data_IF_383893051025
#
_entry.id   IF_383893051025
#
_cell.length_a   1.000
_cell.length_b   1.000
_cell.length_c   1.000
_cell.angle_alpha   90.00
_cell.angle_beta   90.00
_cell.angle_gamma   90.00
#
_symmetry.space_group_name_H-M   'P 1'
#
loop_
_entity.id
_entity.type
_entity.pdbx_description
1 polymer ?
#
# COMPACT_ATOMS: atom_id res chain seq x y z
N UNK A 1 4.80 18.81 66.97
CA UNK A 1 3.92 18.82 65.35
C UNK A 1 4.06 18.00 64.75
N UNK A 2 2.53 17.28 64.25
CA UNK A 2 2.99 16.65 63.34
C UNK A 2 2.66 16.50 61.58
N UNK A 3 4.03 17.12 61.27
CA UNK A 3 4.00 18.11 60.20
C UNK A 3 3.81 16.86 58.84
N UNK A 4 3.93 15.39 59.42
CA UNK A 4 4.11 14.29 58.45
C UNK A 4 3.51 14.05 57.70
N UNK A 5 2.13 14.45 58.28
CA UNK A 5 0.89 13.93 57.47
C UNK A 5 0.39 14.51 55.98
N UNK A 6 0.58 15.88 55.70
CA UNK A 6 0.16 17.26 54.59
C UNK A 6 2.03 16.40 53.79
N UNK A 7 2.80 15.94 54.09
CA UNK A 7 3.99 15.85 52.98
C UNK A 7 3.53 14.45 52.30
N UNK A 8 3.00 13.27 53.17
CA UNK A 8 2.67 12.02 52.75
C UNK A 8 1.57 12.39 52.03
N UNK A 9 0.68 13.15 51.95
CA UNK A 9 -0.35 13.56 50.91
C UNK A 9 -0.16 13.92 49.68
N UNK A 10 0.97 15.16 49.82
CA UNK A 10 1.19 15.76 48.76
C UNK A 10 2.06 14.89 47.82
N UNK A 11 2.82 13.58 48.55
CA UNK A 11 3.65 12.91 47.54
C UNK A 11 2.82 11.72 46.91
N UNK A 12 2.07 11.45 47.96
CA UNK A 12 1.10 10.40 47.24
C UNK A 12 -0.12 10.88 45.62
N UNK A 13 -0.50 12.23 45.69
CA UNK A 13 -0.61 13.09 44.89
C UNK A 13 -0.25 13.14 43.48
N UNK A 14 1.11 13.83 44.08
CA UNK A 14 2.51 13.69 42.92
C UNK A 14 3.03 12.46 41.95
N UNK A 15 2.83 11.38 43.21
CA UNK A 15 3.01 9.63 42.64
C UNK A 15 1.54 9.69 41.41
N UNK A 16 0.37 9.40 41.66
CA UNK A 16 -0.62 9.62 41.26
C UNK A 16 -0.37 10.46 39.75
N UNK A 17 -0.62 11.85 39.90
CA UNK A 17 -0.32 12.83 38.52
C UNK A 17 1.13 12.00 37.62
N UNK A 18 2.14 11.41 38.35
CA UNK A 18 3.14 10.72 37.25
C UNK A 18 2.63 9.55 36.86
N UNK A 19 1.66 8.77 37.55
CA UNK A 19 1.22 7.67 36.76
C UNK A 19 0.64 7.83 35.90
N UNK A 20 -0.45 8.87 36.11
CA UNK A 20 -1.56 9.33 34.89
C UNK A 20 -0.76 10.31 33.68
N UNK A 21 0.26 10.92 33.72
CA UNK A 21 0.54 11.37 32.73
C UNK A 21 1.75 10.24 32.07
N UNK A 22 2.17 9.25 32.60
CA UNK A 22 3.24 7.62 32.26
C UNK A 22 1.68 6.73 31.53
N UNK A 23 0.67 6.89 31.86
CA UNK A 23 0.00 6.05 31.50
C UNK A 23 -0.49 6.96 29.91
N UNK A 24 -0.87 8.12 29.42
CA UNK A 24 -0.95 9.06 28.55
C UNK A 24 -0.09 8.86 27.65
N UNK A 25 1.48 8.51 27.96
CA UNK A 25 2.15 8.71 27.32
C UNK A 25 2.16 6.72 26.69
N UNK A 26 1.94 5.63 27.53
CA UNK A 26 2.26 4.34 26.68
C UNK A 26 0.71 4.40 26.06
N UNK A 27 1.17 5.02 24.63
CA UNK A 27 0.26 4.89 23.66
C UNK A 27 -0.18 3.17 23.15
N UNK A 28 -1.14 3.00 23.52
CA UNK A 28 -1.74 1.26 22.86
C UNK A 28 -1.82 1.65 21.33
N UNK A 29 -0.93 0.86 20.61
CA UNK A 29 -0.59 0.40 19.12
C UNK A 29 -0.80 -0.74 18.93
N UNK A 30 -1.25 -0.28 17.37
CA UNK A 30 -1.19 -1.49 16.78
C UNK A 30 0.06 -1.51 15.59
N UNK A 31 1.30 -2.58 15.43
CA UNK A 31 1.74 -2.42 13.96
C UNK A 31 1.46 -2.84 12.97
N UNK A 32 1.84 -2.50 11.70
CA UNK A 32 1.36 -2.93 10.56
C UNK A 32 2.71 -3.52 9.31
N UNK A 33 3.13 -4.93 9.58
CA UNK A 33 4.21 -4.90 8.40
C UNK A 33 3.92 -6.48 7.44
N UNK A 34 4.28 -5.70 6.41
CA UNK A 34 4.16 -7.67 5.73
C UNK A 34 4.75 -7.40 4.14
N UNK A 35 5.64 -8.90 3.81
CA UNK A 35 6.01 -8.66 2.54
C UNK A 35 5.20 -9.06 1.76
N UNK A 36 5.80 -8.97 0.29
CA UNK A 36 4.52 -9.22 -0.80
C UNK A 36 5.19 -10.08 -1.91
N UNK A 37 4.11 -10.95 -2.17
CA UNK A 37 4.97 -12.00 -2.81
C UNK A 37 3.74 -11.67 -4.40
N UNK A 38 4.57 -12.17 -5.34
CA UNK A 38 4.05 -11.82 -6.71
C UNK A 38 4.32 -13.01 -7.88
N UNK A 39 3.13 -13.58 -8.23
CA UNK A 39 3.24 -14.91 -8.86
C UNK A 39 4.31 -14.92 -10.32
N UNK A 40 4.26 -14.04 -10.30
CA UNK A 40 5.46 -13.82 -11.86
C UNK A 40 6.54 -12.81 -11.45
N UNK A 41 7.87 -13.46 -11.99
CA UNK A 41 9.06 -12.79 -11.57
C UNK A 41 9.15 -11.87 -12.71
N UNK A 42 8.00 -11.38 -13.83
CA UNK A 42 8.00 -10.32 -14.76
C UNK A 42 7.41 -9.34 -13.79
N UNK A 43 6.31 -9.62 -12.59
CA UNK A 43 6.49 -8.47 -11.71
C UNK A 43 7.21 -7.87 -11.48
N UNK A 44 6.88 -6.30 -11.36
CA UNK A 44 7.72 -5.41 -10.97
C UNK A 44 6.85 -4.72 -9.79
N UNK A 45 7.37 -3.97 -9.04
CA UNK A 45 7.09 -3.05 -7.72
C UNK A 45 7.42 -1.64 -7.71
N UNK A 46 6.60 -0.26 -7.38
CA UNK A 46 6.96 0.51 -7.64
C UNK A 46 6.65 1.90 -6.37
N UNK A 47 7.69 2.40 -5.74
CA UNK A 47 7.15 2.97 -4.76
C UNK A 47 6.21 4.54 -5.32
N UNK A 48 5.01 4.81 -4.39
CA UNK A 48 4.57 5.54 -4.31
C UNK A 48 4.70 6.90 -3.39
N UNK A 49 4.28 6.64 -2.20
CA UNK A 49 3.87 7.27 -1.48
C UNK A 49 5.24 7.00 0.26
N UNK A 50 5.79 8.46 -0.41
CA UNK A 50 7.22 8.97 0.22
C UNK A 50 6.51 9.69 1.78
N UNK A 51 5.43 10.67 1.88
CA UNK A 51 5.06 10.98 2.73
C UNK A 51 4.90 10.73 4.00
N UNK A 52 4.49 8.64 4.16
CA UNK A 52 4.13 8.52 5.27
C UNK A 52 4.88 7.74 6.20
N UNK A 53 6.14 7.86 5.75
CA UNK A 53 7.49 7.07 6.63
C UNK A 53 8.68 8.09 7.40
N UNK A 54 9.40 8.30 8.23
CA UNK A 54 10.31 8.39 8.35
C UNK A 54 11.44 8.30 7.61
N UNK A 55 11.58 7.24 6.88
CA UNK A 55 12.67 6.53 6.33
C UNK A 55 12.49 6.75 4.62
N UNK A 56 11.61 7.27 3.91
CA UNK A 56 11.50 7.32 2.56
C UNK A 56 9.68 6.57 2.22
N UNK A 57 10.02 5.68 1.62
CA UNK A 57 9.02 4.94 0.85
C UNK A 57 7.79 4.05 1.56
N UNK A 58 7.06 4.11 1.97
CA UNK A 58 6.12 2.81 2.63
C UNK A 58 6.45 1.31 2.15
N UNK A 59 6.93 0.93 0.85
CA UNK A 59 7.50 0.25 -0.11
C UNK A 59 8.74 0.24 0.36
N UNK A 60 9.23 -0.92 0.38
CA UNK A 60 10.85 -1.06 0.81
C UNK A 60 11.16 -2.73 0.12
N UNK A 61 12.71 -2.64 -0.47
CA UNK A 61 13.44 -3.82 -0.85
C UNK A 61 14.77 -4.17 -0.33
N UNK A 62 14.26 -5.33 0.71
CA UNK A 62 15.86 -5.98 0.91
C UNK A 62 16.11 -7.26 0.44
N UNK A 63 17.15 -7.16 -0.60
CA UNK A 63 17.63 -8.46 -0.95
C UNK A 63 16.83 -8.71 -2.04
N UNK A 64 15.84 -8.62 -2.82
CA UNK A 64 15.29 -8.98 -3.73
C UNK A 64 13.42 -9.03 -3.08
N UNK A 65 13.10 -8.99 -1.68
CA UNK A 65 12.35 -9.32 -1.25
C UNK A 65 11.88 -7.62 -0.93
N UNK A 66 10.00 -7.36 -1.36
CA UNK A 66 9.37 -6.31 -1.13
C UNK A 66 8.91 -6.74 0.03
N UNK A 67 8.78 -5.26 0.58
CA UNK A 67 7.87 -5.30 2.06
C UNK A 67 6.96 -4.20 2.04
N UNK A 68 6.12 -3.92 2.96
CA UNK A 68 5.47 -2.88 3.19
C UNK A 68 5.72 -2.69 4.67
N UNK A 69 6.10 -1.22 4.74
CA UNK A 69 6.10 -0.89 6.60
C UNK A 69 4.81 -0.17 6.87
N UNK A 70 3.98 -0.15 7.38
CA UNK A 70 2.83 0.91 7.49
C UNK A 70 3.12 1.08 9.15
N UNK A 71 3.77 1.20 9.50
CA UNK A 71 4.15 2.30 10.93
C UNK A 71 3.09 1.45 11.91
N UNK A 72 3.17 2.14 12.66
CA UNK A 72 2.13 2.04 14.17
C UNK A 72 1.50 3.10 14.21
N UNK A 73 0.05 2.56 14.46
CA UNK A 73 -1.05 3.45 14.91
C UNK A 73 -1.49 3.34 16.01
N UNK A 74 -2.68 4.14 16.87
CA UNK A 74 -2.90 4.08 17.86
C UNK A 74 -4.54 3.33 17.61
N UNK A 75 -5.42 2.94 18.63
CA UNK A 75 -6.28 2.44 17.91
C UNK A 75 -7.08 3.28 17.77
N UNK A 76 -8.26 3.22 17.09
CA UNK A 76 -9.43 3.98 16.52
C UNK A 76 -8.76 5.07 15.58
N UNK A 77 -7.43 5.33 15.22
CA UNK A 77 -6.99 5.44 14.17
C UNK A 77 -7.14 5.30 12.79
N UNK A 78 -7.44 5.69 11.96
CA UNK A 78 -7.52 5.58 10.30
C UNK A 78 -6.42 5.52 9.38
N UNK A 79 -5.86 5.47 8.46
CA UNK A 79 -4.73 5.89 7.76
C UNK A 79 -4.87 5.43 6.31
N UNK A 80 -5.02 5.95 5.15
CA UNK A 80 -5.03 5.39 4.26
C UNK A 80 -3.46 6.25 3.77
N UNK A 81 -3.09 5.24 2.76
CA UNK A 81 -1.77 5.11 1.59
C UNK A 81 -2.47 5.35 0.56
N UNK A 82 -2.70 6.04 -0.09
CA UNK A 82 -3.62 6.22 -1.43
C UNK A 82 -2.29 5.67 -3.08
N UNK A 83 -0.92 5.97 -2.41
CA UNK A 83 -0.38 5.00 -3.11
C UNK A 83 0.70 4.07 -2.63
N UNK A 84 0.92 3.26 -2.06
CA UNK A 84 1.78 2.36 -1.30
C UNK A 84 2.95 1.82 -1.99
N UNK A 85 2.59 1.48 -3.07
CA UNK A 85 3.05 0.89 -4.81
C UNK A 85 2.51 0.75 -5.64
N UNK A 86 3.19 0.63 -7.09
CA UNK A 86 2.07 0.07 -7.99
C UNK A 86 2.93 -1.23 -8.36
N UNK A 87 1.93 -1.80 -8.98
CA UNK A 87 1.99 -3.23 -9.95
C UNK A 87 2.43 -2.91 -10.99
N UNK A 88 3.56 -3.38 -11.79
CA UNK A 88 4.23 -3.09 -12.66
C UNK A 88 3.88 -4.45 -13.57
N UNK A 89 3.52 -4.70 -14.85
CA UNK A 89 3.58 -6.11 -15.76
C UNK A 89 4.87 -5.39 -16.60
N UNK A 90 5.89 -6.07 -16.49
CA UNK A 90 7.15 -6.23 -17.37
C UNK A 90 7.13 -7.20 -18.34
N UNK A 91 6.06 -8.06 -18.73
CA UNK A 91 5.68 -9.07 -19.38
C UNK A 91 5.37 -8.88 -20.92
N UNK A 92 6.68 -8.62 -22.00
CA UNK A 92 6.30 -7.92 -22.98
C UNK A 92 4.96 -8.58 -24.17
N UNK A 93 4.50 -9.62 -23.88
CA UNK A 93 3.72 -10.54 -25.33
C UNK A 93 2.42 -11.28 -24.60
N UNK A 94 2.16 -10.31 -22.96
CA UNK A 94 0.98 -11.31 -22.92
C UNK A 94 0.52 -9.89 -21.49
N UNK A 95 -0.92 -9.75 -21.77
CA UNK A 95 -1.56 -8.96 -20.64
C UNK A 95 -2.42 -9.97 -19.50
N UNK A 96 -1.82 -9.18 -18.40
CA UNK A 96 -2.05 -9.74 -17.00
C UNK A 96 -3.59 -9.18 -16.24
N UNK A 97 -4.21 -9.94 -15.77
CA UNK A 97 -5.27 -9.29 -15.21
C UNK A 97 -5.10 -9.89 -13.46
N UNK A 98 -4.97 -9.04 -12.37
CA UNK A 98 -4.89 -9.02 -11.36
C UNK A 98 -5.91 -9.91 -10.91
N UNK A 99 -5.72 -11.16 -9.79
CA UNK A 99 -7.25 -11.84 -10.22
C UNK A 99 -7.57 -12.01 -8.36
N UNK A 100 -6.93 -11.24 -7.73
CA UNK A 100 -6.97 -11.74 -6.24
C UNK A 100 -6.05 -11.08 -5.68
N UNK A 101 -6.06 -10.95 -4.31
CA UNK A 101 -5.03 -10.13 -3.49
C UNK A 101 -5.06 -10.49 -2.20
N UNK A 102 -4.45 -11.26 -1.71
CA UNK A 102 -4.30 -12.18 -0.40
C UNK A 102 -3.35 -12.00 1.03
N UNK A 103 -3.84 -11.98 2.13
CA UNK A 103 -3.33 -12.01 3.31
C UNK A 103 -3.03 -12.62 3.56
N UNK A 104 -2.21 -12.94 4.06
CA UNK A 104 -1.98 -14.55 4.71
C UNK A 104 -1.03 -13.84 5.82
N UNK A 105 -0.78 -14.99 7.79
CA UNK A 105 -0.25 -14.22 8.89
C UNK A 105 -1.03 -14.64 9.55
N UNK A 106 -0.79 -13.47 10.86
CA UNK A 106 -1.07 -14.20 12.43
C UNK A 106 -2.21 -13.84 12.20
N UNK A 107 -3.08 -12.85 11.71
CA UNK A 107 -4.36 -12.33 12.04
C UNK A 107 -5.47 -12.50 10.47
N UNK A 108 -5.06 -13.11 9.25
CA UNK A 108 -5.80 -13.32 8.16
C UNK A 108 -6.87 -13.29 8.60
N UNK A 109 -7.78 -12.20 7.44
CA UNK A 109 -9.22 -12.21 7.69
C UNK A 109 -9.83 -11.27 9.05
N UNK A 110 -8.64 -10.48 9.65
CA UNK A 110 -8.68 -9.58 10.80
C UNK A 110 -8.23 -8.66 10.84
N UNK A 111 -7.13 -8.66 9.68
CA UNK A 111 -6.27 -7.66 9.66
C UNK A 111 -6.54 -6.11 9.91
N UNK A 112 -7.58 -5.64 9.56
CA UNK A 112 -8.49 -4.42 9.53
C UNK A 112 -7.73 -3.66 8.26
N UNK A 113 -7.09 -3.85 7.72
CA UNK A 113 -6.70 -3.57 5.88
C UNK A 113 -7.46 -3.54 5.27
N UNK A 114 -7.61 -2.70 4.58
CA UNK A 114 -8.49 -2.78 2.88
C UNK A 114 -7.27 -2.64 1.98
N UNK A 115 -7.23 -3.28 1.19
CA UNK A 115 -6.60 -2.86 -0.20
C UNK A 115 -6.81 -2.96 -1.05
N UNK A 116 -7.09 -1.51 -2.38
CA UNK A 116 -7.74 -1.36 -3.29
C UNK A 116 -6.95 -1.02 -4.62
N UNK A 117 -7.38 -1.68 -5.75
CA UNK A 117 -6.66 -0.78 -6.84
C UNK A 117 -6.83 -0.02 -7.82
N UNK A 118 -6.47 1.18 -8.05
CA UNK A 118 -6.71 2.31 -8.72
C UNK A 118 -5.31 3.12 -9.73
N UNK A 119 -6.32 4.27 -10.33
CA UNK A 119 -5.78 4.59 -11.43
C UNK A 119 -4.53 5.71 -10.70
N UNK A 120 -4.61 6.22 -10.16
CA UNK A 120 -4.54 7.50 -9.41
C UNK A 120 -3.33 8.00 -7.91
N UNK A 121 -2.54 7.82 -8.19
CA UNK A 121 -0.94 7.84 -7.33
C UNK A 121 -2.01 9.19 -5.81
N UNK A 122 -2.30 9.85 -6.17
CA UNK A 122 -2.18 10.96 -5.34
C UNK A 122 -4.22 11.42 -4.88
N UNK A 123 -4.93 10.33 -5.13
CA UNK A 123 -5.90 10.76 -4.78
C UNK A 123 -6.50 9.08 -4.09
N UNK A 124 -7.50 9.07 -2.76
CA UNK A 124 -7.91 7.87 -2.74
C UNK A 124 -8.61 8.04 -3.77
N UNK A 125 -8.74 6.27 -3.76
CA UNK A 125 -9.65 5.27 -4.43
C UNK A 125 -11.25 5.64 -3.74
N UNK A 126 -12.25 6.33 -4.79
CA UNK A 126 -13.75 6.21 -4.35
C UNK A 126 -14.28 4.92 -4.82
N UNK A 127 -14.22 4.07 -3.71
CA UNK A 127 -14.87 2.23 -3.99
C UNK A 127 -15.62 2.58 -4.84
N UNK A 128 -15.96 2.17 -6.33
CA UNK A 128 -17.12 1.95 -7.05
C UNK A 128 -17.24 -0.23 -7.01
N UNK A 129 -18.22 -0.57 -7.39
CA UNK A 129 -18.84 -1.34 -7.22
C UNK A 129 -18.09 -1.78 -9.14
N UNK A 130 -17.30 -2.97 -9.02
CA UNK A 130 -17.05 -3.26 -10.69
C UNK A 130 -18.07 -2.97 -11.58
N UNK A 131 -18.60 -2.60 -12.83
CA UNK A 131 -19.26 -3.14 -13.10
C UNK A 131 -19.03 -3.98 -14.35
N UNK A 132 -19.48 -5.43 -14.33
CA UNK A 132 -18.68 -6.18 -15.42
C UNK A 132 -18.42 -5.80 -16.92
N UNK A 133 -16.93 -5.78 -17.41
CA UNK A 133 -16.90 -4.47 -18.84
C UNK A 133 -16.85 -3.38 -18.68
N UNK A 134 -16.45 -2.33 -17.88
CA UNK A 134 -16.13 -1.84 -17.55
C UNK A 134 -15.39 -0.95 -16.51
N UNK A 135 -13.36 -0.61 -16.83
CA UNK A 135 -12.70 -0.14 -15.68
C UNK A 135 -13.41 1.26 -15.41
N UNK A 136 -13.60 1.23 -13.80
CA UNK A 136 -14.32 2.54 -13.65
C UNK A 136 -13.47 3.63 -13.72
N UNK A 137 -14.59 4.59 -14.83
CA UNK A 137 -14.01 5.84 -14.77
C UNK A 137 -13.61 6.80 -12.93
N UNK A 138 -12.26 6.57 -13.11
CA UNK A 138 -12.10 7.24 -11.68
C UNK A 138 -12.31 6.33 -10.30
N UNK A 139 -12.36 5.48 -10.80
CA UNK A 139 -12.92 4.19 -9.62
C UNK A 139 -12.10 3.52 -9.17
N UNK A 140 -11.99 3.26 -7.86
CA UNK A 140 -11.15 1.81 -7.59
C UNK A 140 -12.01 0.64 -7.09
N UNK A 141 -10.87 -0.79 -7.99
CA UNK A 141 -11.84 -1.59 -6.98
C UNK A 141 -11.03 -2.56 -6.05
N UNK A 142 -11.88 -2.74 -4.97
CA UNK A 142 -11.37 -3.03 -3.65
C UNK A 142 -11.19 -4.70 -3.88
N UNK A 143 -9.75 -5.56 -3.34
CA UNK A 143 -9.27 -6.64 -3.34
C UNK A 143 -9.33 -7.03 -2.28
N UNK A 144 -9.31 -6.55 -0.97
CA UNK A 144 -9.01 -6.97 0.44
C UNK A 144 -10.02 -6.10 1.31
N UNK A 145 -10.84 -6.15 2.26
CA UNK A 145 -11.63 -5.74 2.45
C UNK A 145 -11.61 -6.03 4.16
N UNK A 146 -11.15 -5.15 5.10
CA UNK A 146 -10.84 -5.62 6.37
C UNK A 146 -10.06 -7.07 6.15
N UNK A 147 -9.07 -7.23 5.81
CA UNK A 147 -8.34 -8.37 6.11
C UNK A 147 -9.17 -9.62 4.93
N UNK A 148 -10.30 -9.05 4.81
CA UNK A 148 -11.17 -10.63 3.31
C UNK A 148 -10.57 -10.05 2.33
N UNK A 149 -10.27 -11.09 1.73
CA UNK A 149 -9.52 -11.50 0.07
C UNK A 149 -10.94 -11.20 -0.72
N UNK A 150 -11.21 -10.75 -2.31
CA UNK A 150 -12.39 -10.98 -2.72
C UNK A 150 -11.78 -11.94 -3.96
N UNK A 151 -12.57 -12.29 -4.36
CA UNK A 151 -11.74 -12.77 -6.21
C UNK A 151 -12.21 -12.07 -7.04
N UNK A 152 -11.67 -11.86 -8.07
CA UNK A 152 -11.73 -11.41 -9.44
C UNK A 152 -11.03 -11.59 -10.27
N UNK A 153 -11.22 -12.95 -10.53
CA UNK A 153 -11.03 -13.60 -11.58
C UNK A 153 -11.96 -13.47 -12.74
N UNK A 154 -12.84 -12.88 -13.19
CA UNK A 154 -13.41 -11.81 -14.45
C UNK A 154 -13.66 -11.11 -14.84
N UNK A 155 -13.54 -10.03 -13.98
CA UNK A 155 -13.67 -8.68 -13.22
C UNK A 155 -12.28 -7.99 -12.82
N UNK A 156 -11.23 -8.43 -12.49
CA UNK A 156 -10.27 -7.66 -11.70
C UNK A 156 -9.42 -6.78 -13.25
N UNK A 157 -8.54 -5.83 -12.97
CA UNK A 157 -7.89 -4.94 -13.06
C UNK A 157 -6.97 -5.98 -14.40
N UNK A 158 -7.28 -5.26 -15.63
CA UNK A 158 -5.86 -5.30 -16.93
C UNK A 158 -4.80 -4.59 -16.88
N UNK A 159 -3.62 -5.24 -16.59
CA UNK A 159 -2.54 -4.83 -16.66
C UNK A 159 -2.18 -4.99 -18.15
N UNK A 160 -1.42 -3.50 -19.28
CA UNK A 160 -1.33 -3.89 -20.23
C UNK A 160 0.57 -4.88 -20.64
N UNK A 161 0.62 -5.09 -21.55
CA UNK A 161 1.89 -5.70 -22.07
C UNK A 161 2.83 -4.57 -21.45
N UNK A 162 4.53 -4.87 -21.47
CA UNK A 162 5.20 -4.24 -21.27
C UNK A 162 5.47 -3.38 -22.60
N UNK A 163 6.45 -2.33 -22.80
CA UNK A 163 6.71 -1.41 -23.65
C UNK A 163 7.24 -2.37 -24.65
N UNK A 164 7.46 -2.54 -25.83
CA UNK A 164 8.10 -3.23 -26.75
C UNK A 164 9.77 -2.94 -26.96
N UNK A 165 9.90 -1.43 -26.78
CA UNK A 165 11.02 -0.61 -26.92
C UNK A 165 11.42 0.54 -25.68
N UNK A 166 12.58 -0.03 -25.12
CA UNK A 166 12.90 0.67 -23.91
C UNK A 166 14.79 0.45 -23.97
N UNK A 167 15.16 1.22 -25.00
CA UNK A 167 16.83 1.52 -24.99
C UNK A 167 16.64 2.91 -24.13
N UNK A 168 17.23 3.20 -22.75
CA UNK A 168 17.65 4.63 -22.72
C UNK A 168 19.21 3.39 -21.75
N UNK A 169 19.67 4.21 -22.33
CA UNK A 169 21.57 3.62 -21.93
C UNK A 169 21.48 3.93 -20.31
N UNK A 170 20.37 3.46 -19.31
CA UNK A 170 20.42 4.05 -17.73
C UNK A 170 19.29 2.81 -17.60
N UNK A 171 19.92 2.34 -15.98
CA UNK A 171 19.04 1.57 -15.44
C UNK A 171 18.02 2.03 -15.02
N UNK A 172 16.60 2.01 -15.76
CA UNK A 172 15.22 2.55 -15.65
C UNK A 172 14.23 1.20 -16.26
N UNK A 173 13.13 1.25 -15.29
CA UNK A 173 12.31 0.62 -15.55
C UNK A 173 10.99 1.04 -16.14
N UNK A 174 10.37 0.65 -17.97
CA UNK A 174 9.94 1.24 -17.94
C UNK A 174 8.24 1.11 -17.74
N UNK A 175 7.26 1.83 -18.21
CA UNK A 175 6.18 1.52 -17.86
C UNK A 175 5.12 2.34 -19.08
N UNK A 176 3.78 1.64 -19.52
CA UNK A 176 3.36 2.45 -20.17
C UNK A 176 1.90 2.99 -19.35
N UNK A 177 1.93 4.37 -19.54
CA UNK A 177 0.27 5.24 -19.05
C UNK A 177 -0.51 5.25 -20.03
N UNK A 178 -1.53 5.67 -19.49
CA UNK A 178 -3.25 5.57 -19.87
C UNK A 178 -3.22 5.81 -21.46
N UNK A 179 -2.49 6.73 -21.82
CA UNK A 179 -2.43 7.02 -23.41
C UNK A 179 -1.41 5.94 -24.52
N UNK A 180 -0.84 4.94 -23.89
CA UNK A 180 0.07 4.07 -24.62
C UNK A 180 1.19 5.09 -24.65
N UNK A 181 1.50 6.30 -23.80
CA UNK A 181 3.30 6.68 -23.80
C UNK A 181 3.60 5.94 -22.87
N UNK A 182 5.34 6.27 -23.34
CA UNK A 182 6.39 5.54 -22.31
C UNK A 182 6.65 6.31 -21.25
N UNK A 183 6.71 5.71 -19.88
CA UNK A 183 7.46 6.71 -19.19
C UNK A 183 8.58 5.48 -18.55
N UNK A 184 9.39 6.07 -17.58
CA UNK A 184 10.22 5.24 -16.64
C UNK A 184 10.40 5.02 -15.31
N UNK A 185 10.46 4.33 -14.30
CA UNK A 185 10.84 4.49 -12.86
C UNK A 185 12.39 4.60 -12.89
N UNK A 186 13.06 5.36 -12.18
CA UNK A 186 14.27 5.26 -11.90
C UNK A 186 14.45 4.39 -10.58
N UNK A 187 16.00 4.03 -10.06
CA UNK A 187 16.27 3.06 -9.06
C UNK A 187 16.79 4.02 -7.98
N UNK A 188 16.07 4.39 -6.40
CA UNK A 188 16.11 4.85 -5.45
C UNK A 188 17.13 3.60 -4.81
N UNK A 189 18.28 4.14 -4.79
CA UNK A 189 19.91 3.46 -4.44
C UNK A 189 20.04 3.06 -2.93
N UNK A 190 19.10 4.51 -1.76
CA UNK A 190 19.09 4.05 -0.65
C UNK A 190 17.78 3.40 -0.69
N UNK A 191 16.54 3.88 -0.79
CA UNK A 191 15.54 2.67 -0.04
C UNK A 191 15.30 1.16 -1.24
N UNK A 192 15.82 1.20 -2.30
CA UNK A 192 16.57 -0.03 -3.27
C UNK A 192 15.01 -0.28 -3.89
N UNK A 193 14.21 0.46 -4.36
CA UNK A 193 12.96 0.79 -4.98
C UNK A 193 12.78 1.39 -6.34
N UNK A 194 11.95 1.07 -7.09
CA UNK A 194 11.79 2.11 -8.47
C UNK A 194 11.16 3.15 -7.68
N UNK A 195 11.10 4.23 -7.98
CA UNK A 195 10.12 5.19 -7.87
C UNK A 195 9.91 6.12 -9.60
N UNK A 196 8.53 6.55 -9.80
CA UNK A 196 7.89 6.99 -10.74
C UNK A 196 8.59 8.31 -11.05
N UNK A 197 9.51 8.54 -12.20
CA UNK A 197 9.49 10.16 -13.07
C UNK A 197 7.72 10.70 -12.93
N UNK A 198 8.31 11.28 -11.73
CA UNK A 198 6.94 12.75 -11.29
C UNK A 198 7.32 13.40 -12.60
N UNK A 199 8.24 14.07 -13.96
CA UNK A 199 8.48 14.81 -14.52
C UNK A 199 6.99 14.61 -15.42
N UNK A 200 6.25 13.36 -15.35
CA UNK A 200 5.57 12.93 -16.50
C UNK A 200 4.14 12.96 -15.32
N UNK A 201 3.34 13.72 -16.49
CA UNK A 201 1.85 14.56 -15.51
C UNK A 201 1.27 13.09 -15.57
N UNK A 202 1.30 12.09 -15.90
CA UNK A 202 0.25 11.14 -16.08
C UNK A 202 0.70 9.70 -14.91
N UNK A 203 2.08 9.83 -14.93
CA UNK A 203 2.79 8.76 -13.43
C UNK A 203 2.17 9.36 -12.08
N UNK A 204 1.24 10.35 -12.59
CA UNK A 204 0.24 10.66 -11.05
C UNK A 204 -0.84 9.87 -11.08
N UNK A 205 -1.58 10.01 -12.13
CA UNK A 205 -2.71 9.40 -12.42
C UNK A 205 -3.28 9.10 -13.96
N UNK A 206 -4.05 7.80 -14.24
CA UNK A 206 -4.28 7.60 -15.19
C UNK A 206 -5.88 8.12 -15.42
N UNK A 207 -5.74 9.03 -17.13
CA UNK A 207 -6.81 9.84 -17.61
C UNK A 207 -7.96 9.72 -17.79
N UNK A 208 -8.35 8.36 -18.40
CA UNK A 208 -9.31 7.91 -19.08
C UNK A 208 -9.88 6.91 -19.06
N UNK A 209 -11.23 5.93 -19.27
CA UNK A 209 -12.03 5.47 -19.34
C UNK A 209 -11.83 4.12 -19.89
N UNK A 210 -12.12 2.95 -19.73
CA UNK A 210 -12.20 1.48 -20.18
C UNK A 210 -11.46 1.35 -21.47
N UNK A 211 -10.29 0.87 -21.22
CA UNK A 211 -9.17 0.41 -22.65
C UNK A 211 -7.34 0.97 -22.20
N UNK A 212 -7.47 1.44 -21.24
CA UNK A 212 -5.96 2.10 -20.63
C UNK A 212 -4.85 1.24 -21.02
N UNK A 213 -3.88 1.16 -21.98
CA UNK A 213 -2.81 0.87 -22.58
C UNK A 213 -1.71 0.79 -20.93
N UNK A 214 -2.02 0.91 -19.76
CA UNK A 214 -1.64 1.24 -18.87
C UNK A 214 -0.97 -0.12 -18.66
N UNK A 215 0.46 -0.47 -18.14
CA UNK A 215 1.30 -1.62 -17.83
C UNK A 215 1.25 -1.77 -16.30
N UNK A 216 0.59 -1.01 -15.61
CA UNK A 216 0.69 -0.34 -14.29
C UNK A 216 -0.56 -0.15 -13.87
N UNK A 217 -0.56 -0.16 -12.07
CA UNK A 217 -1.74 -0.05 -11.46
C UNK A 217 -1.50 0.55 -10.22
N UNK A 218 -2.01 1.34 -9.45
CA UNK A 218 -1.63 1.85 -8.28
C UNK A 218 -2.31 1.08 -7.09
N UNK A 219 -1.29 0.81 -6.02
CA UNK A 219 -1.97 0.29 -4.64
C UNK A 219 -2.51 1.26 -3.31
N UNK A 220 -3.56 1.31 -3.24
CA UNK A 220 -4.30 2.24 -2.01
C UNK A 220 -4.39 0.48 -0.87
N UNK A 221 -3.30 1.23 0.35
CA UNK A 221 -3.64 0.81 1.80
C UNK A 221 -4.43 1.64 2.40
N UNK A 222 -5.34 0.94 2.99
CA UNK A 222 -5.89 1.32 4.14
C UNK A 222 -5.78 0.74 5.49
N UNK A 223 -5.40 1.55 7.02
CA UNK A 223 -5.49 0.75 7.67
C UNK A 223 -6.42 1.15 8.67
N UNK A 224 -7.62 0.49 9.20
CA UNK A 224 -8.38 1.12 9.97
C UNK A 224 -8.35 0.39 11.43
N UNK A 225 -7.69 0.66 12.21
CA UNK A 225 -7.68 0.04 13.33
C UNK A 225 -8.55 0.38 14.85
N UNK A 226 -9.88 0.91 13.86
CA UNK A 226 -11.24 0.91 14.55
C UNK A 226 -11.42 -0.45 15.24
N UNK A 227 -11.21 -0.60 16.35
CA UNK A 227 -11.42 -1.89 17.39
C UNK A 227 -10.62 -3.04 16.76
N UNK A 228 -9.49 -2.69 16.23
CA UNK A 228 -8.35 -3.79 16.13
C UNK A 228 -7.47 -4.43 17.44
N UNK A 229 -8.03 -5.74 17.63
CA UNK A 229 -6.98 -6.00 19.00
C UNK A 229 -5.60 -5.83 18.79
N UNK A 230 -5.28 -5.74 19.83
CA UNK A 230 -3.82 -5.51 20.14
C UNK A 230 -2.59 -6.15 19.64
N UNK A 231 -1.73 -5.90 19.07
CA UNK A 231 -0.25 -6.44 18.85
C UNK A 231 0.15 -5.66 17.15
N UNK A 232 0.70 -7.01 16.96
CA UNK A 232 1.96 -6.36 16.17
C UNK A 232 1.18 -7.37 14.89
N UNK A 233 0.46 -6.65 14.01
CA UNK A 233 0.28 -7.39 12.33
C UNK A 233 0.89 -7.55 11.50
N UNK A 234 1.47 -9.20 10.68
CA UNK A 234 2.61 -9.14 9.97
C UNK A 234 2.13 -10.64 8.75
N UNK A 235 2.56 -10.50 7.97
CA UNK A 235 2.63 -11.63 6.80
C UNK A 235 3.03 -11.60 5.90
N UNK A 236 1.92 -11.88 4.67
CA UNK A 236 2.80 -11.80 3.20
C UNK A 236 1.16 -11.52 2.26
N UNK A 237 1.29 -10.00 1.89
CA UNK A 237 0.38 -10.01 0.75
C UNK A 237 0.76 -10.55 -0.66
N UNK A 238 -0.40 -11.61 -1.11
CA UNK A 238 -0.37 -12.27 -2.29
C UNK A 238 -0.74 -11.88 -3.45
N UNK A 239 -0.23 -11.08 -4.51
CA UNK A 239 -1.22 -10.64 -5.84
C UNK A 239 -0.99 -11.92 -6.67
N UNK A 240 -2.44 -12.26 -6.98
CA UNK A 240 -2.67 -13.35 -7.78
C UNK A 240 -3.15 -12.72 -9.50
N UNK A 241 -2.50 -13.38 -10.76
CA UNK A 241 -2.44 -13.02 -11.83
C UNK A 241 -2.68 -14.52 -12.58
N UNK A 242 -3.81 -13.92 -13.93
CA UNK A 242 -4.64 -14.94 -15.13
C UNK A 242 -3.60 -14.07 -16.41
N UNK A 243 -2.82 -14.61 -17.34
CA UNK A 243 -2.49 -14.10 -18.37
C UNK A 243 -3.97 -14.44 -19.05
N UNK A 244 -4.33 -13.27 -20.25
CA UNK A 244 -5.08 -13.11 -21.09
C UNK A 244 -4.85 -13.48 -22.71
#
# INVERSE_FOLDING_TARGET
MKIWKPITAVLVLLAIFTTIAATQYATIQVTYSYSIDTQYSSIQLMAGDASAVSSGYVLTNTSGIYSVDLGKWAINAKKTYSAAFAIVNMEKNVELRVTGIEITGTNSGKDNISINLHKNMTKSGTTIAPAADQEPEGGSIAYVTNGNSEDHSADGWVLAKAPDNYNTGTPAMPYLYDTGQQASASWDSTNNVWIPDTNYPDATGLTTGSGSEASFVWVEIVIDATNAPLGDYSGTIIIKFKAL
#
